data_IF_679613227165
#
_entry.id   IF_679613227165
#
_cell.length_a   1.000
_cell.length_b   1.000
_cell.length_c   1.000
_cell.angle_alpha   90.00
_cell.angle_beta   90.00
_cell.angle_gamma   90.00
#
_symmetry.space_group_name_H-M   'P 1'
#
loop_
_entity.id
_entity.type
_entity.pdbx_description
1 polymer ?
#
# COMPACT_ATOMS: atom_id res chain seq x y z
N UNK A 1 -23.29 -0.58 -50.52
CA UNK A 1 -22.94 -0.32 -48.95
C UNK A 1 -21.28 -1.07 -48.40
N UNK A 2 -20.43 -0.22 -48.48
CA UNK A 2 -19.05 -0.31 -48.52
C UNK A 2 -18.97 -0.50 -46.71
N UNK A 3 -18.92 -1.79 -46.70
CA UNK A 3 -17.92 -1.54 -45.04
C UNK A 3 -16.79 -1.71 -44.71
N UNK A 4 -16.77 -0.24 -44.23
CA UNK A 4 -15.56 0.15 -43.75
C UNK A 4 -15.13 -0.67 -42.74
N UNK A 5 -14.40 -1.85 -42.96
CA UNK A 5 -13.14 -2.54 -41.55
C UNK A 5 -12.66 -1.89 -41.00
N UNK A 6 -13.05 -1.27 -39.76
CA UNK A 6 -12.31 -0.38 -38.98
C UNK A 6 -11.44 -1.26 -38.44
N UNK A 7 -9.74 -1.14 -38.62
CA UNK A 7 -9.40 -1.76 -37.72
C UNK A 7 -9.46 -1.85 -36.25
N UNK A 8 -9.69 -2.80 -35.79
CA UNK A 8 -9.64 -3.01 -34.53
C UNK A 8 -8.01 -3.58 -34.04
N UNK A 9 -7.44 -2.58 -33.71
CA UNK A 9 -6.04 -2.88 -32.71
C UNK A 9 -6.01 -3.74 -31.80
N UNK A 10 -6.01 -4.71 -31.84
CA UNK A 10 -5.92 -5.72 -30.21
C UNK A 10 -4.96 -5.34 -29.50
N UNK A 11 -5.37 -4.28 -28.62
CA UNK A 11 -4.73 -4.11 -27.79
C UNK A 11 -4.36 -5.76 -27.07
N UNK A 12 -2.67 -5.59 -27.27
CA UNK A 12 -2.05 -6.26 -26.58
C UNK A 12 -2.47 -6.54 -25.44
N UNK A 13 -3.28 -7.35 -24.65
CA UNK A 13 -3.08 -8.20 -23.08
C UNK A 13 -1.94 -7.38 -22.66
N UNK A 14 -1.65 -6.60 -21.65
CA UNK A 14 -0.30 -6.21 -20.58
C UNK A 14 -0.14 -7.12 -19.77
N UNK A 15 0.14 -8.35 -20.63
CA UNK A 15 0.47 -9.19 -19.95
C UNK A 15 1.68 -9.72 -19.08
N UNK A 16 1.19 -10.12 -17.25
CA UNK A 16 1.93 -9.87 -16.43
C UNK A 16 1.55 -8.39 -15.15
N UNK A 17 0.31 -7.28 -15.90
CA UNK A 17 0.27 -6.72 -15.29
C UNK A 17 -0.70 -7.06 -14.49
N UNK A 18 -1.10 -7.01 -13.18
CA UNK A 18 -2.26 -6.96 -12.26
C UNK A 18 -3.48 -6.13 -12.31
N UNK A 19 -4.67 -6.25 -12.74
CA UNK A 19 -5.20 -5.01 -12.44
C UNK A 19 -6.07 -4.59 -11.27
N UNK A 20 -6.45 -3.27 -11.42
CA UNK A 20 -6.87 -2.73 -10.31
C UNK A 20 -8.40 -3.00 -10.05
N UNK A 21 -8.45 -3.82 -8.83
CA UNK A 21 -9.38 -4.45 -8.69
C UNK A 21 -10.96 -4.06 -7.29
N UNK A 22 -10.04 -2.50 -6.76
CA UNK A 22 -10.83 -2.18 -6.29
C UNK A 22 -10.93 -0.79 -6.61
N UNK A 23 -11.16 -0.36 -7.65
CA UNK A 23 -10.72 0.60 -8.75
C UNK A 23 -11.91 0.80 -8.90
N UNK A 24 -12.97 2.31 -8.52
CA UNK A 24 -14.70 2.43 -8.52
C UNK A 24 -15.42 1.49 -7.64
N UNK A 25 -15.11 1.26 -6.87
CA UNK A 25 -15.83 1.01 -5.52
C UNK A 25 -15.17 1.56 -3.73
N UNK A 26 -13.43 1.46 -3.65
CA UNK A 26 -12.87 1.77 -3.07
C UNK A 26 -12.06 2.84 -2.55
N UNK A 27 -11.66 3.42 -3.99
CA UNK A 27 -11.13 4.64 -4.16
C UNK A 27 -11.56 4.68 -5.61
N UNK A 28 -11.76 5.94 -6.29
CA UNK A 28 -12.30 6.67 -7.97
C UNK A 28 -11.69 5.56 -8.78
N UNK A 29 -12.34 5.17 -9.89
CA UNK A 29 -11.63 4.68 -11.03
C UNK A 29 -11.29 4.86 -12.23
N UNK A 30 -11.41 6.72 -12.09
CA UNK A 30 -10.48 7.43 -13.00
C UNK A 30 -9.24 8.53 -13.04
N UNK A 31 -8.67 8.20 -13.25
CA UNK A 31 -7.27 9.45 -13.33
C UNK A 31 -7.81 10.86 -12.77
N UNK A 32 -8.89 11.32 -13.46
CA UNK A 32 -9.39 12.61 -13.22
C UNK A 32 -9.67 12.89 -11.58
N UNK A 33 -10.80 11.82 -11.37
CA UNK A 33 -11.50 11.58 -10.03
C UNK A 33 -10.48 11.67 -8.91
N UNK A 34 -9.26 10.89 -9.30
CA UNK A 34 -8.01 10.81 -7.98
C UNK A 34 -7.71 11.97 -7.78
N UNK A 35 -7.11 12.58 -9.00
CA UNK A 35 -6.37 13.95 -8.94
C UNK A 35 -7.09 14.75 -8.11
N UNK A 36 -8.95 15.04 -9.05
CA UNK A 36 -9.50 15.51 -7.81
C UNK A 36 -9.84 15.69 -6.07
N UNK A 37 -9.91 14.78 -6.12
CA UNK A 37 -9.70 14.18 -4.58
C UNK A 37 -8.36 14.33 -3.76
N UNK A 38 -7.50 14.07 -4.51
CA UNK A 38 -5.90 14.40 -3.73
C UNK A 38 -6.11 15.87 -3.99
N UNK A 39 -6.36 16.88 -4.79
CA UNK A 39 -6.72 18.67 -4.62
C UNK A 39 -7.50 18.75 -3.12
N UNK A 40 -8.32 17.87 -2.98
CA UNK A 40 -9.16 18.07 -1.55
C UNK A 40 -8.69 17.49 -0.42
N UNK A 41 -7.69 16.26 -0.60
CA UNK A 41 -7.22 16.41 0.46
C UNK A 41 -6.31 17.18 0.64
N UNK A 42 -5.45 18.34 0.14
CA UNK A 42 -3.98 18.43 0.28
C UNK A 42 -4.86 19.94 0.58
N UNK A 43 -5.80 20.45 -0.26
CA UNK A 43 -5.97 21.95 0.54
C UNK A 43 -6.82 21.27 2.25
N UNK A 44 -6.91 20.49 2.73
CA UNK A 44 -7.44 19.65 4.31
C UNK A 44 -6.06 19.71 5.29
N UNK A 45 -5.10 19.29 4.31
CA UNK A 45 -3.89 18.98 5.53
C UNK A 45 -2.92 20.00 5.61
N UNK A 46 -2.96 19.75 6.96
CA UNK A 46 -1.33 20.51 8.25
C UNK A 46 -0.31 20.12 7.70
N UNK A 47 0.54 20.85 7.14
CA UNK A 47 2.22 20.46 7.25
C UNK A 47 2.26 20.24 8.25
N UNK A 48 3.69 19.17 8.58
CA UNK A 48 4.22 18.91 9.63
C UNK A 48 5.77 19.49 9.23
N UNK A 49 6.32 20.33 10.12
CA UNK A 49 7.24 21.16 10.22
C UNK A 49 7.81 20.08 11.14
N UNK A 50 8.05 18.81 11.73
CA UNK A 50 8.63 17.72 12.20
C UNK A 50 9.77 17.24 11.32
N UNK A 51 10.62 17.16 11.40
CA UNK A 51 12.22 16.72 10.90
C UNK A 51 12.12 15.35 11.46
N UNK A 52 11.88 14.51 10.33
CA UNK A 52 12.18 12.95 10.01
C UNK A 52 12.69 12.53 8.79
N UNK A 53 13.51 11.58 8.69
CA UNK A 53 14.20 10.98 7.47
C UNK A 53 13.43 10.67 6.46
N UNK A 54 12.12 10.85 6.11
CA UNK A 54 11.32 10.34 5.27
C UNK A 54 11.19 8.60 4.64
N UNK A 55 12.25 7.78 4.97
CA UNK A 55 12.13 6.55 4.81
C UNK A 55 11.29 5.50 4.98
N UNK A 56 9.98 6.02 5.92
CA UNK A 56 8.95 4.96 5.95
C UNK A 56 7.80 5.94 6.45
N UNK A 57 6.74 4.76 6.33
CA UNK A 57 5.20 5.53 6.98
C UNK A 57 4.19 4.07 7.08
N UNK A 58 3.11 4.59 8.48
CA UNK A 58 2.17 3.39 8.64
C UNK A 58 0.99 4.21 7.63
N UNK A 59 0.00 3.65 6.67
CA UNK A 59 -0.69 4.15 6.32
C UNK A 59 -2.04 3.29 6.48
N UNK A 60 -3.04 4.02 6.60
CA UNK A 60 -4.56 2.72 6.48
C UNK A 60 -5.02 2.59 5.04
N UNK A 61 -6.22 1.47 5.42
CA UNK A 61 -6.12 1.05 3.88
C UNK A 61 -7.67 0.73 4.17
N UNK A 62 -8.69 0.91 5.04
CA UNK A 62 -10.16 1.38 4.67
C UNK A 62 -10.45 1.88 3.35
N UNK A 63 -11.56 2.27 2.73
CA UNK A 63 -11.87 2.76 1.42
C UNK A 63 -11.61 4.09 1.81
N UNK A 64 -11.18 4.75 0.40
CA UNK A 64 -10.92 6.21 0.19
C UNK A 64 -11.54 7.45 1.05
N UNK A 65 -12.91 7.12 1.15
CA UNK A 65 -13.95 7.93 1.77
C UNK A 65 -13.40 8.68 3.46
N UNK A 66 -13.02 7.44 3.93
CA UNK A 66 -13.05 7.17 5.58
C UNK A 66 -11.07 7.40 5.78
N UNK A 67 -10.02 7.10 4.82
CA UNK A 67 -8.77 6.76 5.34
C UNK A 67 -7.68 7.05 4.04
N UNK A 68 -8.21 8.15 3.20
CA UNK A 68 -7.50 8.31 1.67
C UNK A 68 -7.03 9.71 2.10
N UNK A 69 -7.45 10.82 2.87
CA UNK A 69 -6.73 11.76 3.58
C UNK A 69 -5.62 11.50 3.84
N UNK A 70 -5.86 10.19 5.17
CA UNK A 70 -4.92 9.93 6.13
C UNK A 70 -3.65 9.52 4.92
N UNK A 71 -3.72 8.52 4.25
CA UNK A 71 -2.93 8.07 3.91
C UNK A 71 -2.06 8.96 3.07
N UNK A 72 -2.45 9.96 2.11
CA UNK A 72 -2.38 10.89 1.36
C UNK A 72 -1.44 12.03 2.13
N UNK A 73 -1.75 12.39 3.44
CA UNK A 73 -0.84 13.04 4.60
C UNK A 73 0.31 12.20 4.34
N UNK A 74 0.37 11.45 5.10
CA UNK A 74 1.41 10.51 4.79
C UNK A 74 2.43 10.48 3.71
N UNK A 75 2.07 10.05 2.18
CA UNK A 75 3.38 10.58 0.99
C UNK A 75 3.05 11.86 1.11
N UNK A 76 2.63 12.33 1.12
CA UNK A 76 2.32 14.25 0.70
C UNK A 76 4.21 14.69 1.28
N UNK A 77 3.87 14.04 3.00
CA UNK A 77 5.35 15.02 3.94
C UNK A 77 6.02 14.05 3.23
N UNK A 78 6.29 12.09 3.27
CA UNK A 78 7.07 12.31 3.05
C UNK A 78 8.14 12.33 1.46
N UNK A 79 7.10 12.51 0.52
CA UNK A 79 7.60 13.17 -0.95
C UNK A 79 8.38 14.84 -1.01
N UNK A 80 8.05 15.37 -0.06
CA UNK A 80 8.73 16.77 0.35
C UNK A 80 10.29 16.41 0.80
N UNK A 81 10.38 15.39 1.18
CA UNK A 81 12.13 14.55 1.15
C UNK A 81 12.43 13.85 1.06
N UNK A 82 11.93 12.75 -0.07
CA UNK A 82 12.68 11.62 -0.40
C UNK A 82 11.43 11.44 -1.83
N UNK A 83 12.59 11.13 -2.96
CA UNK A 83 12.38 10.44 -4.43
C UNK A 83 12.94 9.03 -4.34
N UNK A 84 12.09 7.97 -3.74
CA UNK A 84 12.89 6.23 -3.49
C UNK A 84 12.69 5.67 -5.16
N UNK A 85 13.82 5.36 -5.33
CA UNK A 85 13.94 4.07 -6.61
C UNK A 85 13.13 3.10 -6.35
N UNK A 86 12.60 2.53 -5.17
CA UNK A 86 11.86 1.66 -5.40
C UNK A 86 10.94 1.81 -3.47
N UNK A 87 9.50 1.45 -3.78
CA UNK A 87 8.96 1.56 -2.65
C UNK A 87 8.42 -0.20 -1.85
N UNK A 88 8.65 -0.32 -1.20
CA UNK A 88 8.11 -1.55 -0.20
C UNK A 88 6.83 -1.61 0.68
N UNK A 89 5.44 -1.96 0.08
CA UNK A 89 4.26 -2.28 0.82
C UNK A 89 4.57 -3.50 1.72
N UNK A 90 4.00 -3.03 3.09
CA UNK A 90 3.59 -4.39 3.76
C UNK A 90 2.42 -4.27 4.15
N UNK A 91 1.75 -5.50 3.65
CA UNK A 91 -0.07 -5.89 4.20
C UNK A 91 -0.25 -6.50 3.41
N UNK A 92 -0.87 -7.27 4.21
CA UNK A 92 -2.43 -8.13 3.87
C UNK A 92 -3.15 -8.45 5.18
N UNK A 93 -4.22 -9.06 5.07
CA UNK A 93 -5.06 -9.25 6.40
C UNK A 93 -4.64 -11.02 7.14
N UNK A 94 -3.23 -11.34 7.13
CA UNK A 94 -2.56 -12.33 7.83
C UNK A 94 -2.76 -12.67 9.37
N UNK A 95 -2.79 -13.80 9.40
CA UNK A 95 -2.28 -14.01 11.16
C UNK A 95 -1.31 -15.00 11.27
N UNK A 96 -0.93 -15.57 12.10
CA UNK A 96 0.46 -16.14 12.78
C UNK A 96 0.25 -17.29 11.93
N UNK A 97 -0.73 -18.16 11.55
CA UNK A 97 -0.44 -19.32 10.76
C UNK A 97 -0.64 -19.05 8.96
N UNK A 98 -0.71 -18.19 8.69
CA UNK A 98 -0.46 -17.58 7.48
C UNK A 98 0.53 -17.95 6.98
N UNK A 99 0.85 -17.76 5.71
CA UNK A 99 1.85 -17.81 4.25
C UNK A 99 2.21 -16.63 4.42
N UNK A 100 3.69 -15.93 4.47
CA UNK A 100 4.38 -15.02 3.56
C UNK A 100 3.83 -15.20 2.18
N UNK A 101 3.70 -13.46 1.75
CA UNK A 101 2.93 -13.76 0.03
C UNK A 101 4.03 -12.78 -0.26
N UNK A 102 4.45 -12.67 -1.97
CA UNK A 102 5.06 -11.42 -2.29
C UNK A 102 4.49 -11.73 -4.28
N UNK A 103 4.01 -9.96 -4.45
CA UNK A 103 3.75 -10.42 -5.72
C UNK A 103 4.98 -10.53 -6.62
N UNK A 104 5.32 -11.73 -7.79
CA UNK A 104 6.05 -11.67 -8.66
C UNK A 104 5.62 -11.66 -10.04
N UNK A 105 5.70 -10.40 -10.76
CA UNK A 105 4.89 -9.99 -11.96
C UNK A 105 5.70 -9.07 -12.56
N UNK A 106 5.19 -8.69 -13.65
CA UNK A 106 5.43 -7.33 -14.67
C UNK A 106 5.19 -6.14 -13.98
N UNK A 107 4.11 -5.99 -13.01
CA UNK A 107 3.38 -4.59 -12.81
C UNK A 107 2.09 -4.59 -11.83
N UNK A 108 1.43 -3.88 -11.43
CA UNK A 108 0.44 -3.32 -10.83
C UNK A 108 -0.45 -2.13 -11.55
N UNK A 109 -1.91 -2.16 -12.35
CA UNK A 109 -2.40 -0.73 -12.57
C UNK A 109 -3.17 -0.25 -11.01
N UNK A 110 -3.20 1.09 -11.75
CA UNK A 110 -3.73 2.10 -11.41
C UNK A 110 -4.24 2.65 -12.16
N UNK A 111 -5.54 3.79 -11.53
CA UNK A 111 -5.85 4.93 -12.61
C UNK A 111 -4.87 5.67 -12.76
N UNK A 112 -3.83 5.69 -12.17
CA UNK A 112 -2.64 7.13 -12.15
C UNK A 112 -1.75 6.39 -13.84
N UNK A 113 -2.00 5.17 -14.10
CA UNK A 113 -0.67 4.56 -14.61
C UNK A 113 -0.08 2.89 -14.14
N UNK A 114 0.21 2.19 -14.87
CA UNK A 114 0.89 1.23 -14.07
C UNK A 114 2.26 1.58 -13.35
N UNK A 115 2.42 0.86 -12.15
CA UNK A 115 3.68 0.24 -11.34
C UNK A 115 4.54 -0.51 -11.47
N UNK A 116 5.59 -0.28 -11.91
CA UNK A 116 6.48 -1.79 -12.38
C UNK A 116 6.77 -2.80 -11.06
N UNK A 117 6.87 -3.61 -10.49
CA UNK A 117 7.48 -4.39 -9.73
C UNK A 117 8.85 -4.67 -9.89
N UNK A 118 9.79 -4.51 -8.35
CA UNK A 118 11.36 -4.42 -8.90
C UNK A 118 11.53 -6.18 -8.77
N UNK A 119 11.70 -7.34 -9.68
CA UNK A 119 11.83 -8.10 -9.86
C UNK A 119 13.29 -8.62 -9.30
N UNK A 120 14.37 -7.82 -9.37
CA UNK A 120 15.54 -7.96 -8.38
C UNK A 120 15.76 -8.49 -7.53
N UNK A 121 14.62 -7.41 -6.38
CA UNK A 121 14.66 -7.59 -5.44
C UNK A 121 13.82 -8.79 -4.60
N UNK A 122 12.58 -8.80 -5.54
CA UNK A 122 11.92 -10.01 -5.72
C UNK A 122 12.56 -11.36 -5.63
N UNK A 123 13.14 -11.83 -6.45
CA UNK A 123 13.89 -12.91 -6.27
C UNK A 123 15.00 -13.06 -5.53
N UNK A 124 15.67 -11.58 -5.13
CA UNK A 124 16.55 -11.77 -3.70
C UNK A 124 15.58 -12.48 -2.84
N UNK A 125 14.44 -11.83 -2.37
CA UNK A 125 13.57 -12.16 -0.95
C UNK A 125 13.34 -13.55 -1.20
N UNK A 126 12.61 -13.87 -2.30
CA UNK A 126 12.22 -15.97 -2.75
C UNK A 126 13.43 -16.43 -2.72
N UNK A 127 14.65 -16.18 -2.79
CA UNK A 127 15.61 -16.81 -2.39
C UNK A 127 16.05 -16.85 -1.12
N UNK A 128 15.73 -16.18 -0.28
CA UNK A 128 16.29 -16.69 1.18
C UNK A 128 15.13 -16.87 2.03
N UNK A 129 13.79 -16.63 1.48
CA UNK A 129 12.50 -16.58 2.51
C UNK A 129 11.54 -17.45 1.34
N UNK A 130 10.54 -18.49 2.85
CA UNK A 130 9.45 -18.99 1.79
C UNK A 130 8.65 -17.73 1.74
N UNK A 131 8.06 -17.75 0.34
CA UNK A 131 6.84 -17.14 0.09
C UNK A 131 5.67 -18.03 -0.73
N UNK A 132 4.62 -17.19 -0.77
CA UNK A 132 3.78 -17.64 -1.70
C UNK A 132 3.55 -16.65 -3.11
N UNK A 133 4.45 -16.96 -4.30
CA UNK A 133 4.36 -16.43 -5.29
C UNK A 133 3.14 -15.93 -6.10
N UNK A 134 2.79 -14.61 -5.93
CA UNK A 134 1.62 -13.98 -6.56
C UNK A 134 1.53 -13.53 -7.73
N UNK A 135 0.84 -13.51 -8.82
CA UNK A 135 0.79 -13.00 -10.50
C UNK A 135 0.04 -12.21 -10.77
N UNK A 136 -0.55 -11.50 -12.30
CA UNK A 136 -1.28 -11.28 -12.41
C UNK A 136 -2.63 -11.73 -12.68
N UNK A 137 -2.45 -13.07 -12.63
CA UNK A 137 -3.87 -14.27 -12.80
C UNK A 137 -4.24 -14.63 -11.77
N UNK A 138 -3.34 -15.13 -10.67
CA UNK A 138 -3.49 -15.72 -9.22
C UNK A 138 -2.86 -14.99 -8.44
N UNK A 139 -3.77 -14.52 -7.61
CA UNK A 139 -3.56 -13.50 -6.32
C UNK A 139 -4.59 -13.59 -5.57
N UNK A 140 -4.15 -13.18 -4.12
CA UNK A 140 -5.41 -12.81 -3.05
C UNK A 140 -5.82 -12.02 -2.76
N UNK A 141 -7.37 -12.04 -3.29
CA UNK A 141 -7.71 -10.67 -3.22
C UNK A 141 -7.94 -10.08 -2.00
N UNK A 142 -6.83 -8.88 -1.76
CA UNK A 142 -6.52 -8.18 -0.61
C UNK A 142 -6.55 -6.42 -0.78
N UNK A 143 -6.88 -5.49 -0.03
CA UNK A 143 -7.26 -4.09 -0.39
C UNK A 143 -6.10 -3.17 0.61
N UNK A 144 -5.23 -4.15 1.38
CA UNK A 144 -4.37 -3.40 2.04
C UNK A 144 -2.84 -2.95 1.06
N UNK A 145 -2.64 -3.31 0.24
CA UNK A 145 -1.75 -3.02 -1.09
C UNK A 145 -1.81 -1.87 -1.70
N UNK A 146 -3.09 -2.80 -2.42
CA UNK A 146 -3.69 -1.87 -3.54
C UNK A 146 -3.98 -0.93 -3.53
N UNK A 147 -4.81 0.03 -2.33
CA UNK A 147 -4.88 1.04 -1.89
C UNK A 147 -4.01 1.92 -1.36
N UNK A 148 -2.88 1.89 -1.86
CA UNK A 148 -1.59 2.59 -1.65
C UNK A 148 -1.11 3.08 -2.85
N UNK A 149 -1.20 1.76 -3.71
CA UNK A 149 -0.78 2.18 -5.17
C UNK A 149 -1.14 3.31 -6.12
N UNK A 150 -2.20 4.35 -5.55
CA UNK A 150 -2.28 5.20 -6.45
C UNK A 150 -1.76 5.91 -6.06
N UNK A 151 -1.54 6.52 -4.67
CA UNK A 151 -0.49 7.58 -4.10
C UNK A 151 0.78 7.38 -4.14
N UNK A 152 1.56 6.23 -4.31
CA UNK A 152 2.51 6.04 -4.88
C UNK A 152 3.17 6.58 -6.04
N UNK A 153 1.91 6.23 -7.23
CA UNK A 153 2.27 6.55 -8.48
C UNK A 153 2.24 7.88 -8.94
N UNK A 154 1.33 8.90 -7.59
CA UNK A 154 1.24 10.13 -8.04
C UNK A 154 2.17 10.60 -7.34
N UNK A 155 2.87 10.51 -6.19
CA UNK A 155 3.91 11.29 -5.46
C UNK A 155 4.93 10.94 -5.95
N UNK A 156 5.72 10.03 -6.97
CA UNK A 156 7.00 9.35 -7.18
C UNK A 156 7.23 8.94 -8.42
N UNK A 157 8.30 9.49 -9.16
CA UNK A 157 8.41 9.33 -10.68
C UNK A 157 9.31 8.15 -10.95
N UNK A 158 9.27 8.21 -11.90
CA UNK A 158 10.20 6.10 -12.01
C UNK A 158 10.50 5.38 -10.77
N UNK A 159 9.07 5.18 -9.81
CA UNK A 159 9.85 4.78 -8.94
C UNK A 159 9.21 2.81 -9.60
N UNK A 160 9.68 1.71 -9.01
CA UNK A 160 9.61 0.21 -8.83
C UNK A 160 8.65 0.04 -7.16
N UNK A 161 7.89 -0.77 -7.33
CA UNK A 161 7.58 -1.67 -6.27
C UNK A 161 7.40 -2.68 -5.96
N UNK A 162 7.61 -3.28 -4.11
CA UNK A 162 8.16 -4.73 -4.11
C UNK A 162 6.50 -5.06 -3.12
N UNK A 163 5.50 -5.75 -3.19
CA UNK A 163 4.55 -6.04 -2.41
C UNK A 163 4.56 -6.82 -1.36
N UNK A 164 4.69 -6.89 -0.52
CA UNK A 164 5.19 -8.20 0.19
C UNK A 164 3.59 -8.25 1.52
N UNK A 165 3.60 -9.60 1.48
CA UNK A 165 1.97 -9.92 2.52
C UNK A 165 3.46 -10.96 3.35
N UNK A 166 3.48 -10.25 5.17
CA UNK A 166 3.48 -10.89 5.81
C UNK A 166 3.39 -11.35 6.97
N UNK A 167 3.29 -12.98 7.79
CA UNK A 167 2.58 -13.04 8.32
C UNK A 167 3.34 -12.55 9.78
N UNK A 168 2.58 -12.38 11.05
CA UNK A 168 2.87 -11.19 11.78
C UNK A 168 3.80 -12.49 13.44
N UNK A 169 4.85 -12.94 12.50
CA UNK A 169 5.48 -13.74 13.18
C UNK A 169 7.36 -13.46 13.21
N UNK A 170 8.32 -13.88 13.58
CA UNK A 170 9.78 -13.64 13.96
C UNK A 170 10.10 -13.61 12.93
N UNK A 171 9.63 -13.93 11.64
CA UNK A 171 10.35 -13.88 10.22
C UNK A 171 9.74 -12.27 9.60
N UNK A 172 8.93 -12.08 10.18
CA UNK A 172 9.21 -10.72 9.78
C UNK A 172 9.84 -9.29 9.66
N UNK A 173 10.21 -9.65 11.04
CA UNK A 173 11.73 -8.85 11.72
C UNK A 173 12.27 -9.14 10.56
N UNK A 174 12.78 -10.58 10.41
CA UNK A 174 13.82 -11.23 9.30
C UNK A 174 13.53 -10.59 7.80
N UNK A 175 12.27 -10.91 7.21
CA UNK A 175 12.46 -10.00 5.87
C UNK A 175 12.71 -8.68 5.77
N UNK A 176 11.71 -7.83 7.34
CA UNK A 176 12.05 -5.99 7.47
C UNK A 176 13.88 -5.97 7.47
N UNK A 177 14.60 -6.93 7.73
CA UNK A 177 15.93 -6.69 7.72
C UNK A 177 16.99 -6.93 6.65
N UNK A 178 16.72 -8.25 6.04
CA UNK A 178 16.89 -8.51 4.78
C UNK A 178 16.51 -7.06 3.71
N UNK A 179 15.26 -6.79 3.72
CA UNK A 179 14.76 -5.98 2.62
C UNK A 179 16.04 -4.65 3.21
N UNK A 180 16.17 -4.14 3.98
CA UNK A 180 17.21 -3.18 4.17
C UNK A 180 18.50 -3.21 3.81
N UNK A 181 19.08 -4.73 4.03
CA UNK A 181 20.07 -4.78 3.81
C UNK A 181 20.06 -5.17 1.73
N UNK A 182 19.43 -5.64 1.38
CA UNK A 182 19.46 -5.69 -0.07
C UNK A 182 19.25 -4.25 -0.52
N UNK A 183 19.11 -3.64 -0.03
CA UNK A 183 18.55 -2.19 -0.63
C UNK A 183 19.66 -1.04 -0.29
N UNK A 184 20.47 -1.26 0.95
CA UNK A 184 22.11 -0.58 1.36
C UNK A 184 23.24 -1.58 -0.23
N UNK A 185 23.19 -2.65 -0.38
CA UNK A 185 23.69 -3.48 -1.38
C UNK A 185 24.07 -3.02 -2.48
N UNK A 186 22.86 -2.48 -2.95
CA UNK A 186 21.97 -2.17 -4.17
C UNK A 186 22.53 -0.51 -4.54
N UNK A 187 22.69 0.03 -3.19
CA UNK A 187 23.26 1.09 -3.35
C UNK A 187 21.73 2.34 -3.62
N UNK A 188 20.91 1.74 -3.55
CA UNK A 188 19.17 2.46 -3.91
C UNK A 188 18.69 3.16 -2.52
N UNK A 189 18.05 3.81 -2.72
CA UNK A 189 16.94 4.49 -2.12
C UNK A 189 15.54 3.83 -1.84
N UNK A 190 15.30 3.18 -0.91
CA UNK A 190 13.56 2.74 -0.52
C UNK A 190 13.22 3.63 0.58
N UNK A 191 11.43 3.65 -0.05
CA UNK A 191 10.19 3.77 0.79
C UNK A 191 9.52 2.89 1.71
N UNK A 192 9.65 2.56 2.87
CA UNK A 192 9.20 1.37 3.61
C UNK A 192 7.67 1.80 4.07
N UNK A 193 6.81 1.08 3.61
CA UNK A 193 4.97 1.49 3.80
C UNK A 193 4.78 0.05 4.32
N UNK A 194 4.27 0.67 5.88
CA UNK A 194 3.17 -1.01 6.28
C UNK A 194 1.97 0.19 5.93
N UNK A 195 0.88 -0.76 5.62
CA UNK A 195 -0.54 -0.93 5.66
C UNK A 195 -1.04 -1.63 6.58
N UNK A 196 -2.14 -0.84 8.28
CA UNK A 196 -2.87 -1.32 8.54
C UNK A 196 -3.35 -0.36 9.22
N UNK A 197 -4.52 -0.54 9.16
CA UNK A 197 -5.49 -0.21 10.22
C UNK A 197 -5.41 0.00 11.63
N UNK A 198 -6.11 0.72 12.42
CA UNK A 198 -5.85 0.37 13.95
C UNK A 198 -7.19 -0.33 14.80
N UNK A 199 -7.63 -0.06 15.58
CA UNK A 199 -8.61 -0.67 16.31
C UNK A 199 -9.91 -0.67 15.37
N UNK A 200 -10.69 -1.71 14.99
CA UNK A 200 -11.93 -2.62 14.57
C UNK A 200 -13.03 -3.10 15.57
N UNK A 201 -13.30 -1.32 16.01
CA UNK A 201 -14.34 -1.27 17.19
C UNK A 201 -15.97 -1.11 17.17
N UNK A 202 -16.40 -2.13 17.52
CA UNK A 202 -18.12 -2.27 17.71
C UNK A 202 -18.06 -3.62 17.79
N UNK A 203 -19.90 -3.82 17.93
CA UNK A 203 -20.60 -4.99 17.85
C UNK A 203 -20.32 -5.62 16.66
N UNK A 204 -20.53 -5.19 15.45
CA UNK A 204 -19.87 -5.90 13.85
C UNK A 204 -18.57 -6.81 13.78
N UNK A 205 -17.66 -6.00 15.25
CA UNK A 205 -16.38 -6.56 14.95
C UNK A 205 -16.43 -7.55 15.77
N UNK A 206 -17.23 -7.80 16.43
CA UNK A 206 -17.37 -8.44 18.47
C UNK A 206 -15.91 -8.57 18.76
N UNK A 207 -16.00 -7.52 18.80
CA UNK A 207 -15.00 -6.27 20.34
C UNK A 207 -15.33 -4.95 20.61
N UNK A 208 -15.62 -5.06 22.02
CA UNK A 208 -16.17 -3.58 22.44
C UNK A 208 -16.04 -3.84 23.82
N UNK A 209 -15.19 -4.12 24.45
CA UNK A 209 -14.86 -4.26 25.89
C UNK A 209 -14.95 -2.96 26.53
N UNK A 210 -15.20 -1.73 25.83
CA UNK A 210 -15.91 -0.79 26.64
C UNK A 210 -16.96 0.13 26.73
N UNK A 211 -18.30 -0.94 25.97
CA UNK A 211 -19.19 -0.39 25.62
C UNK A 211 -19.47 0.46 24.83
N UNK A 212 -20.65 0.43 24.10
CA UNK A 212 -20.86 1.55 22.71
C UNK A 212 -20.32 3.14 23.36
N UNK A 213 -20.68 3.94 22.20
CA UNK A 213 -20.23 5.22 22.42
C UNK A 213 -19.46 5.95 22.82
N UNK A 214 -18.95 7.11 23.57
CA UNK A 214 -18.16 7.86 23.79
C UNK A 214 -17.34 7.38 24.63
N UNK A 215 -17.59 6.28 25.55
CA UNK A 215 -16.76 5.28 26.35
C UNK A 215 -15.69 4.76 25.67
N UNK A 216 -16.07 3.62 24.74
CA UNK A 216 -15.60 3.12 24.19
C UNK A 216 -14.47 3.96 22.81
N UNK A 217 -15.22 4.73 22.38
CA UNK A 217 -14.71 6.09 21.45
C UNK A 217 -13.43 6.54 22.27
N UNK A 218 -13.37 6.92 23.59
CA UNK A 218 -12.54 7.72 24.18
C UNK A 218 -11.37 6.30 24.84
N UNK A 219 -11.71 5.60 25.30
CA UNK A 219 -10.54 4.18 25.17
C UNK A 219 -9.97 4.06 24.11
N UNK A 220 -10.62 3.84 22.91
CA UNK A 220 -9.61 3.09 21.51
C UNK A 220 -8.54 4.40 21.13
N UNK A 221 -9.00 5.13 20.92
CA UNK A 221 -7.86 6.57 20.89
C UNK A 221 -6.96 6.80 21.77
N UNK A 222 -7.55 6.99 22.86
CA UNK A 222 -6.69 7.75 23.97
C UNK A 222 -5.69 6.41 24.72
N UNK A 223 -6.02 5.20 24.71
CA UNK A 223 -5.59 3.63 25.37
C UNK A 223 -4.92 2.73 24.16
N UNK A 224 -5.53 2.44 23.61
CA UNK A 224 -5.87 1.19 22.53
C UNK A 224 -4.84 1.71 21.51
N UNK A 225 -5.31 2.16 20.98
CA UNK A 225 -4.78 2.95 19.10
C UNK A 225 -3.41 3.59 19.86
N UNK A 226 -3.44 4.30 21.04
CA UNK A 226 -2.58 5.43 21.55
C UNK A 226 -1.23 4.71 21.47
N UNK A 227 -1.00 3.54 22.54
CA UNK A 227 -0.33 2.13 22.21
C UNK A 227 0.44 2.05 21.27
N UNK A 228 -0.57 1.73 20.45
CA UNK A 228 0.14 1.16 19.21
C UNK A 228 1.33 2.32 18.17
N UNK A 229 0.37 3.49 18.39
CA UNK A 229 1.26 4.75 17.60
C UNK A 229 2.24 4.94 18.50
N UNK A 230 2.58 4.92 19.59
CA UNK A 230 4.11 5.20 20.53
C UNK A 230 4.64 4.36 20.54
N UNK A 231 4.47 2.83 19.80
CA UNK A 231 5.33 1.99 19.49
C UNK A 231 5.92 2.12 18.23
N UNK A 232 5.39 2.70 16.91
CA UNK A 232 5.81 2.73 16.15
C UNK A 232 6.55 4.42 15.67
N UNK A 233 6.76 5.28 16.74
CA UNK A 233 7.68 6.57 17.23
C UNK A 233 8.83 5.96 17.60
#
# INVERSE_FOLDING_TARGET
>A
MLFILKNIEKEVPNMGIKKANFAGSWYPDTEEECLSLFDEYKSRIKLSDEDFAGIGGIVPHAGWYFSGKTAFTVFYNIAKRSNPDVVFIFGMHLNELSPNYIFNDEGLETPLGNLKVNKDIVEKLVSKFSFVEENAYSFTPDNTVELQLPFIKYFFSDVSVVTVGVAPVETAISIGNYSAEIIENMGLNALFIGSTDLTHYGPNYGFLPHGPGESGLRWVKEVNDRRIIELFI
#
